data_IF_104928729100
#
_entry.id   IF_104928729100
#
_cell.length_a   1.000
_cell.length_b   1.000
_cell.length_c   1.000
_cell.angle_alpha   90.00
_cell.angle_beta   90.00
_cell.angle_gamma   90.00
#
_symmetry.space_group_name_H-M   'P 1'
#
loop_
_entity.id
_entity.type
_entity.pdbx_description
1 polymer ?
#
# COMPACT_ATOMS: atom_id res chain seq x y z
N UNK A 1 -7.19 -15.79 -6.56
CA UNK A 1 -6.37 -16.42 -7.33
C UNK A 1 -6.48 -16.36 -8.91
N UNK A 2 -7.31 -15.16 -9.01
CA UNK A 2 -7.42 -14.63 -10.33
C UNK A 2 -6.34 -13.43 -10.91
N UNK A 3 -5.25 -13.49 -9.73
CA UNK A 3 -3.87 -12.61 -10.21
C UNK A 3 -3.79 -11.39 -9.82
N UNK A 4 -5.29 -10.67 -9.08
CA UNK A 4 -5.58 -9.38 -8.79
C UNK A 4 -3.88 -8.83 -8.35
N UNK A 5 -3.84 -9.21 -6.85
CA UNK A 5 -2.66 -8.63 -6.01
C UNK A 5 -1.25 -8.93 -7.19
N UNK A 6 -0.84 -9.79 -8.15
CA UNK A 6 0.49 -9.71 -8.56
C UNK A 6 0.31 -8.55 -9.58
N UNK A 7 -0.81 -8.63 -10.51
CA UNK A 7 -1.02 -7.41 -11.54
C UNK A 7 -0.96 -6.06 -11.40
N UNK A 8 -1.56 -5.92 -10.03
CA UNK A 8 -1.71 -4.51 -8.91
C UNK A 8 -0.21 -4.43 -8.79
N UNK A 9 0.52 -5.14 -8.47
CA UNK A 9 1.88 -4.61 -7.67
C UNK A 9 3.26 -4.74 -8.86
N UNK A 10 2.95 -5.45 -9.67
CA UNK A 10 3.24 -5.38 -11.01
C UNK A 10 3.64 -4.03 -11.69
N UNK A 11 2.01 -3.60 -11.83
CA UNK A 11 1.78 -1.96 -12.21
C UNK A 11 2.46 -1.23 -11.27
N UNK A 12 1.84 -1.41 -10.09
CA UNK A 12 2.90 -0.08 -9.23
C UNK A 12 4.33 -0.07 -9.47
N UNK A 13 4.96 -1.27 -9.11
CA UNK A 13 6.48 -1.39 -8.87
C UNK A 13 7.00 -0.46 -10.74
N UNK A 14 6.03 -0.27 -11.61
CA UNK A 14 6.56 0.15 -12.76
C UNK A 14 6.55 1.95 -12.89
N UNK A 15 5.81 2.12 -11.59
CA UNK A 15 5.50 3.17 -11.64
C UNK A 15 6.54 4.36 -9.94
N UNK A 16 6.87 3.38 -9.16
CA UNK A 16 7.72 3.27 -7.93
C UNK A 16 8.56 3.85 -8.33
N UNK A 17 9.28 5.36 -8.21
CA UNK A 17 10.44 5.56 -8.28
C UNK A 17 10.91 6.40 -6.58
N UNK A 18 12.21 7.09 -7.42
CA UNK A 18 12.97 7.88 -5.80
C UNK A 18 11.70 8.86 -5.52
N UNK A 19 11.19 9.16 -7.08
CA UNK A 19 10.15 10.53 -7.25
C UNK A 19 8.91 10.41 -7.05
N UNK A 20 8.55 9.36 -6.82
CA UNK A 20 6.98 9.04 -6.99
C UNK A 20 6.94 8.17 -5.25
N UNK A 21 6.23 8.57 -4.62
CA UNK A 21 5.93 7.91 -3.23
C UNK A 21 4.60 7.07 -3.06
N UNK A 22 4.75 6.12 -3.96
CA UNK A 22 3.41 4.70 -3.73
C UNK A 22 3.58 4.34 -2.50
N UNK A 23 2.03 4.64 -1.68
CA UNK A 23 1.67 4.25 -0.71
C UNK A 23 0.46 3.22 -0.53
N UNK A 24 0.47 2.09 0.11
CA UNK A 24 -0.53 0.94 -0.14
C UNK A 24 -1.00 1.07 1.40
N UNK A 25 -2.45 0.32 1.95
CA UNK A 25 -3.21 0.08 2.72
C UNK A 25 -3.51 -1.33 2.19
N UNK A 26 -3.37 -2.57 3.43
CA UNK A 26 -3.68 -4.24 2.61
C UNK A 26 -4.00 -4.96 3.66
N UNK A 27 -4.59 -5.57 3.95
CA UNK A 27 -5.21 -7.00 4.68
C UNK A 27 -5.15 -8.23 4.40
N UNK A 28 -3.86 -8.98 4.81
CA UNK A 28 -3.03 -8.80 5.33
C UNK A 28 -1.74 -8.06 3.60
N UNK A 29 -0.66 -7.80 4.76
CA UNK A 29 0.28 -7.54 3.07
C UNK A 29 0.52 -8.77 2.53
N UNK A 30 0.67 -9.16 0.88
CA UNK A 30 1.11 -10.08 0.28
C UNK A 30 2.29 -10.60 -0.01
N UNK A 31 3.25 -9.42 -0.36
CA UNK A 31 4.22 -9.84 0.04
C UNK A 31 5.03 -7.88 0.11
N UNK A 32 6.34 -7.99 0.98
CA UNK A 32 6.39 -6.93 1.46
C UNK A 32 7.55 -6.00 -0.03
N UNK A 33 7.62 -5.21 -0.64
CA UNK A 33 8.10 -4.33 -2.19
C UNK A 33 9.01 -3.20 -1.07
N UNK A 34 10.24 -2.82 -1.46
CA UNK A 34 11.14 -1.90 -0.74
C UNK A 34 10.51 -0.87 -1.27
N UNK A 35 10.16 -0.94 -2.10
CA UNK A 35 9.58 0.25 -2.87
C UNK A 35 8.01 1.54 -2.82
N UNK A 36 7.87 0.83 -2.23
CA UNK A 36 6.20 1.02 -1.16
C UNK A 36 6.53 1.45 -0.26
N UNK A 37 5.56 2.19 0.59
CA UNK A 37 5.10 2.59 1.35
C UNK A 37 3.93 1.84 2.34
N UNK A 38 4.41 0.41 2.38
CA UNK A 38 2.93 -0.66 2.65
C UNK A 38 2.42 -0.26 4.33
N UNK A 39 1.36 -0.40 4.55
CA UNK A 39 0.64 -0.05 6.12
C UNK A 39 -0.13 -1.57 5.44
N UNK A 40 -0.20 -1.95 6.54
CA UNK A 40 -0.99 -3.58 7.03
C UNK A 40 -1.97 -3.22 7.77
N UNK A 41 -3.22 -3.14 7.87
CA UNK A 41 -4.86 -3.35 8.50
C UNK A 41 -4.45 -3.82 9.91
N UNK A 42 -4.68 -3.13 11.14
CA UNK A 42 -4.68 -3.91 12.23
C UNK A 42 -5.67 -4.32 13.54
N UNK A 43 -6.65 -5.03 13.27
CA UNK A 43 -8.30 -4.85 13.48
C UNK A 43 -8.34 -4.94 15.36
N UNK A 44 -7.09 -5.59 15.90
CA UNK A 44 -6.59 -5.51 17.36
C UNK A 44 -6.56 -3.67 17.88
N UNK A 45 -5.84 -2.71 16.98
CA UNK A 45 -5.83 -1.57 17.43
C UNK A 45 -6.98 -0.77 16.60
N UNK A 46 -7.95 -0.91 16.03
CA UNK A 46 -9.24 -0.49 15.70
C UNK A 46 -8.53 0.19 14.67
N UNK A 47 -7.24 0.02 13.48
CA UNK A 47 -6.70 0.43 12.76
C UNK A 47 -7.34 -0.34 10.81
N UNK A 48 -8.41 -0.03 10.51
CA UNK A 48 -8.74 -0.72 9.66
C UNK A 48 -8.38 0.45 8.43
N UNK A 49 -9.28 0.00 7.00
CA UNK A 49 -8.71 1.01 5.83
C UNK A 49 -9.07 1.80 5.42
N UNK A 50 -10.21 3.07 6.46
CA UNK A 50 -11.03 4.02 6.56
C UNK A 50 -9.60 5.34 7.32
N UNK A 51 -9.10 4.30 8.59
CA UNK A 51 -7.89 4.90 9.44
C UNK A 51 -6.42 5.05 8.64
N UNK A 52 -6.70 4.07 7.57
CA UNK A 52 -5.55 3.40 6.93
C UNK A 52 -5.16 4.65 5.93
N UNK A 53 -6.30 4.79 5.02
CA UNK A 53 -6.26 5.53 3.96
C UNK A 53 -6.37 7.29 4.38
N UNK A 54 -6.95 7.65 5.56
CA UNK A 54 -6.72 8.78 6.31
C UNK A 54 -5.33 9.15 7.14
N UNK A 55 -4.41 8.01 7.31
CA UNK A 55 -3.09 8.23 7.90
C UNK A 55 -2.42 8.72 6.65
N UNK A 56 -2.63 7.58 5.36
CA UNK A 56 -1.60 7.37 4.16
C UNK A 56 -1.80 9.21 3.39
N UNK A 57 -3.15 9.79 3.41
CA UNK A 57 -3.27 11.36 2.76
C UNK A 57 -2.44 12.02 3.49
N UNK A 58 -2.29 11.83 5.06
CA UNK A 58 -1.41 12.75 5.55
C UNK A 58 0.12 12.92 5.19
N UNK A 59 0.82 11.52 4.60
CA UNK A 59 2.33 11.06 4.48
C UNK A 59 2.33 11.57 2.96
N UNK A 60 1.96 12.68 2.28
CA UNK A 60 2.10 12.86 1.18
C UNK A 60 2.72 12.06 -0.13
N UNK A 61 1.35 11.27 -0.40
CA UNK A 61 1.69 10.44 -1.14
C UNK A 61 1.24 10.56 -2.81
N UNK A 62 1.70 10.34 -3.66
CA UNK A 62 1.87 10.61 -4.99
C UNK A 62 0.86 9.61 -5.83
N UNK A 63 0.43 8.31 -5.09
CA UNK A 63 -0.03 6.96 -5.37
C UNK A 63 -0.64 6.90 -4.16
#
# INVERSE_FOLDING_TARGET
GSGKTTTLYSTLKRVATEEVNVSTVEDPIEMIEPSFNQTQVQPQLDFGFTEGLRALMRQDPDI
#
